data_IF_767829560067
#
_entry.id   IF_767829560067
#
_cell.length_a   1.000
_cell.length_b   1.000
_cell.length_c   1.000
_cell.angle_alpha   90.00
_cell.angle_beta   90.00
_cell.angle_gamma   90.00
#
_symmetry.space_group_name_H-M   'P 1'
#
loop_
_entity.id
_entity.type
_entity.pdbx_description
1 polymer ?
#
# COMPACT_ATOMS: atom_id res chain seq x y z
N UNK A 1 17.10 -10.11 23.02
CA UNK A 1 18.01 -10.66 22.38
C UNK A 1 17.49 -10.03 21.03
N UNK A 2 18.15 -9.20 20.21
CA UNK A 2 17.95 -9.19 18.85
C UNK A 2 18.39 -10.30 18.00
N UNK A 3 17.45 -10.39 16.77
CA UNK A 3 17.93 -11.49 15.77
C UNK A 3 19.18 -10.97 15.12
N UNK A 4 19.69 -10.98 15.04
CA UNK A 4 21.14 -10.43 13.93
C UNK A 4 21.92 -11.21 12.75
N UNK A 5 22.81 -11.06 12.03
CA UNK A 5 23.41 -12.09 10.93
C UNK A 5 24.31 -13.23 11.81
N UNK A 6 24.76 -12.61 12.79
CA UNK A 6 25.67 -13.43 13.60
C UNK A 6 24.61 -14.94 14.57
N UNK A 7 23.33 -14.14 14.64
CA UNK A 7 22.87 -15.40 15.71
C UNK A 7 21.10 -16.04 14.77
N UNK A 8 20.85 -15.71 13.69
CA UNK A 8 19.41 -15.70 13.17
C UNK A 8 19.69 -17.06 12.39
N UNK A 9 20.97 -17.75 12.44
CA UNK A 9 20.76 -19.17 11.74
C UNK A 9 19.85 -20.24 12.86
N UNK A 10 20.69 -20.05 14.10
CA UNK A 10 20.22 -20.40 15.37
C UNK A 10 18.84 -20.05 15.68
N UNK A 11 18.51 -19.25 15.41
CA UNK A 11 17.20 -18.74 15.85
C UNK A 11 16.13 -19.29 14.91
N UNK A 12 16.45 -19.96 13.43
CA UNK A 12 15.85 -20.39 12.76
C UNK A 12 15.78 -21.67 12.81
N UNK A 13 17.03 -22.71 13.32
CA UNK A 13 17.04 -23.59 13.40
C UNK A 13 16.60 -24.35 14.65
N UNK A 14 15.98 -23.89 15.92
CA UNK A 14 15.36 -23.87 17.10
C UNK A 14 13.76 -23.71 16.82
N UNK A 15 13.14 -23.25 15.33
CA UNK A 15 12.11 -23.28 15.11
C UNK A 15 11.77 -24.20 13.91
N UNK A 16 12.64 -25.13 13.87
CA UNK A 16 13.01 -26.42 12.15
C UNK A 16 12.11 -25.60 11.34
N UNK A 17 12.70 -23.74 10.66
CA UNK A 17 12.39 -23.67 10.10
C UNK A 17 14.37 -23.63 9.06
N UNK A 18 15.28 -23.91 9.87
CA UNK A 18 16.29 -24.16 8.82
C UNK A 18 16.65 -25.34 9.85
N UNK A 19 17.86 -26.16 8.94
CA UNK A 19 18.94 -27.28 9.27
C UNK A 19 20.59 -26.66 9.40
N UNK A 20 20.85 -27.31 9.92
CA UNK A 20 23.12 -26.35 10.20
C UNK A 20 23.39 -26.92 9.19
N UNK A 21 22.85 -27.85 8.43
CA UNK A 21 23.37 -28.54 7.32
C UNK A 21 23.27 -27.31 6.00
N UNK A 22 22.51 -26.77 6.02
CA UNK A 22 21.94 -25.92 4.92
C UNK A 22 23.20 -24.54 5.21
N UNK A 23 23.41 -24.01 6.33
CA UNK A 23 24.11 -23.32 6.67
C UNK A 23 25.91 -23.72 6.29
N UNK A 24 26.25 -25.24 6.57
CA UNK A 24 27.55 -25.80 6.04
C UNK A 24 27.64 -25.79 4.82
N UNK A 25 26.45 -26.47 3.99
CA UNK A 25 26.47 -26.55 2.75
C UNK A 25 27.13 -25.03 1.91
N UNK A 26 26.71 -24.22 2.64
CA UNK A 26 26.67 -22.71 1.97
C UNK A 26 25.67 -22.11 0.88
N UNK A 27 24.37 -23.25 1.73
CA UNK A 27 23.19 -22.55 1.18
C UNK A 27 22.63 -21.50 2.05
N UNK A 28 23.12 -20.41 2.81
CA UNK A 28 22.61 -19.76 3.58
C UNK A 28 23.02 -18.69 3.65
N UNK A 29 22.48 -17.50 3.21
CA UNK A 29 22.91 -16.05 2.59
C UNK A 29 22.27 -14.78 3.87
N UNK A 30 22.83 -14.08 4.67
CA UNK A 30 22.29 -13.47 5.21
C UNK A 30 22.56 -11.79 4.65
N UNK A 31 21.43 -11.19 4.36
CA UNK A 31 21.18 -9.69 3.83
C UNK A 31 20.80 -8.98 4.68
N UNK A 32 21.36 -7.46 5.45
CA UNK A 32 20.98 -7.25 6.51
C UNK A 32 20.09 -5.29 5.49
N UNK A 33 18.46 -5.80 5.89
CA UNK A 33 18.00 -4.34 5.06
C UNK A 33 17.75 -3.49 5.97
N UNK A 34 18.14 -3.24 7.29
CA UNK A 34 17.55 -2.70 8.63
C UNK A 34 17.23 -1.39 7.76
N UNK A 35 16.16 -0.76 8.45
CA UNK A 35 15.86 0.86 7.75
C UNK A 35 14.68 0.80 9.44
N UNK A 36 13.83 1.55 9.88
CA UNK A 36 12.62 1.63 11.01
C UNK A 36 12.52 -0.11 11.34
N UNK A 37 12.56 -0.34 10.76
CA UNK A 37 12.56 -2.18 11.43
C UNK A 37 13.94 -3.11 11.18
N UNK A 38 14.21 -3.78 12.07
CA UNK A 38 15.53 -4.92 11.31
C UNK A 38 14.90 -5.75 10.65
N UNK A 39 15.36 -5.85 9.31
CA UNK A 39 14.87 -6.78 8.60
C UNK A 39 16.03 -7.51 7.61
N UNK A 40 16.10 -8.84 7.93
CA UNK A 40 17.08 -9.50 7.22
C UNK A 40 16.14 -10.68 5.96
N UNK A 41 17.09 -10.41 4.87
CA UNK A 41 16.77 -11.31 3.94
C UNK A 41 17.82 -12.25 3.92
N UNK A 42 17.11 -13.90 4.38
CA UNK A 42 17.83 -14.71 4.35
C UNK A 42 17.59 -15.89 3.04
N UNK A 43 18.68 -15.45 2.17
CA UNK A 43 18.76 -16.24 0.52
C UNK A 43 19.65 -17.29 0.94
N UNK A 44 18.49 -18.21 0.27
CA UNK A 44 19.37 -19.66 -0.07
C UNK A 44 18.99 -19.89 -1.39
N UNK A 45 19.76 -20.64 -1.91
CA UNK A 45 19.81 -21.20 -3.26
C UNK A 45 19.05 -22.37 -3.78
N UNK A 46 19.21 -23.25 -2.82
CA UNK A 46 18.36 -24.27 -3.55
C UNK A 46 17.08 -25.08 -2.28
N UNK A 47 16.32 -24.25 -1.56
CA UNK A 47 15.42 -23.70 -0.90
C UNK A 47 14.67 -22.50 -0.47
N UNK A 48 13.63 -22.54 -0.57
CA UNK A 48 13.05 -21.38 -0.14
C UNK A 48 13.55 -20.50 0.99
N UNK A 49 13.89 -19.07 0.71
CA UNK A 49 14.58 -18.46 1.41
C UNK A 49 13.34 -17.62 2.48
N UNK A 50 14.19 -16.95 2.99
CA UNK A 50 13.12 -15.92 4.42
C UNK A 50 13.16 -15.19 4.44
N UNK A 51 12.01 -14.01 4.67
CA UNK A 51 11.96 -12.35 5.25
C UNK A 51 12.04 -12.52 7.16
N UNK A 52 12.67 -11.70 7.34
CA UNK A 52 12.61 -11.54 9.18
C UNK A 52 12.48 -10.16 9.46
N UNK A 53 11.11 -9.78 9.57
CA UNK A 53 10.73 -8.67 10.45
C UNK A 53 10.81 -8.22 11.68
N UNK A 54 11.68 -7.49 12.45
CA UNK A 54 11.57 -7.61 14.07
C UNK A 54 12.06 -5.90 14.36
N UNK A 55 11.42 -5.67 15.86
CA UNK A 55 11.13 -4.15 15.90
C UNK A 55 12.47 -4.34 16.65
N UNK A 56 12.57 -2.84 15.90
CA UNK A 56 13.97 -2.30 16.38
C UNK A 56 14.09 -1.15 17.44
N UNK A 57 12.78 -1.03 17.98
CA UNK A 57 13.02 -0.27 19.08
C UNK A 57 10.73 -0.91 19.62
N UNK A 58 11.44 -1.36 21.20
CA UNK A 58 10.20 -2.02 21.42
C UNK A 58 9.32 -0.74 22.08
N UNK A 59 8.87 -0.12 21.40
CA UNK A 59 7.39 0.65 21.73
C UNK A 59 6.31 0.08 21.62
N UNK A 60 5.11 0.84 21.98
CA UNK A 60 3.53 -0.29 21.88
C UNK A 60 3.32 -0.39 20.97
N UNK A 61 3.78 0.75 19.93
CA UNK A 61 3.07 1.44 18.57
C UNK A 61 3.88 -0.07 17.93
N UNK A 62 5.38 0.28 17.71
CA UNK A 62 5.67 -0.71 16.64
C UNK A 62 5.45 -2.25 16.98
N UNK A 63 5.58 -2.32 18.02
CA UNK A 63 5.13 -3.96 18.74
C UNK A 63 3.60 -4.12 18.06
N UNK A 64 2.91 -3.03 18.29
CA UNK A 64 1.70 -3.45 17.79
C UNK A 64 0.75 -3.76 16.22
N UNK A 65 1.95 -2.86 15.21
CA UNK A 65 1.68 -2.39 13.86
C UNK A 65 2.36 -4.17 13.56
N UNK A 66 3.78 -4.49 13.98
CA UNK A 66 4.06 -6.11 13.77
C UNK A 66 3.09 -7.25 14.43
N UNK A 67 2.54 -7.17 15.75
CA UNK A 67 1.66 -7.82 15.97
C UNK A 67 0.51 -8.27 14.85
N UNK A 68 -0.44 -7.09 14.29
CA UNK A 68 -1.46 -6.96 13.45
C UNK A 68 -1.09 -7.39 12.24
N UNK A 69 0.55 -7.50 11.78
CA UNK A 69 0.73 -7.98 10.45
C UNK A 69 0.87 -9.38 10.84
N UNK A 70 1.62 -10.46 11.93
CA UNK A 70 1.49 -11.39 12.21
C UNK A 70 0.16 -12.05 12.29
N UNK A 71 -0.82 -11.35 12.64
CA UNK A 71 -2.55 -11.52 12.75
C UNK A 71 -2.86 -12.09 11.57
N UNK A 72 -2.46 -10.86 10.41
CA UNK A 72 -3.26 -11.11 8.40
C UNK A 72 -2.79 -12.67 8.25
N UNK A 73 -1.22 -12.81 8.51
CA UNK A 73 -0.83 -13.83 8.24
C UNK A 73 -0.96 -15.14 9.16
N UNK A 74 -1.35 -15.39 10.09
CA UNK A 74 -1.95 -16.13 10.75
C UNK A 74 -3.50 -16.47 10.05
N UNK A 75 -4.40 -15.41 10.42
CA UNK A 75 -5.70 -15.54 9.96
C UNK A 75 -5.58 -16.03 8.24
N UNK A 76 -4.94 -15.50 7.12
CA UNK A 76 -4.57 -16.49 6.06
C UNK A 76 -4.27 -18.00 5.57
N UNK A 77 -3.58 -18.55 6.94
CA UNK A 77 -2.93 -19.76 7.10
C UNK A 77 -4.20 -20.49 7.82
N UNK A 78 -4.70 -20.28 8.87
CA UNK A 78 -5.44 -21.01 9.68
C UNK A 78 -6.91 -21.33 9.33
N UNK A 79 -7.34 -20.16 8.52
CA UNK A 79 -9.01 -20.23 8.32
C UNK A 79 -9.21 -20.27 6.79
N UNK A 80 -9.88 -21.01 6.48
CA UNK A 80 -9.81 -21.72 4.73
C UNK A 80 -11.02 -20.65 3.92
N UNK A 81 -11.80 -19.70 4.50
CA UNK A 81 -12.30 -18.65 3.75
C UNK A 81 -11.21 -17.60 3.87
N UNK A 82 -10.33 -17.16 4.23
CA UNK A 82 -9.45 -16.42 3.59
C UNK A 82 -8.70 -16.89 3.02
N UNK A 83 -8.78 -17.68 1.53
CA UNK A 83 -7.82 -18.35 0.50
C UNK A 83 -7.75 -17.41 -0.32
N UNK A 84 -8.20 -16.46 -0.59
CA UNK A 84 -7.63 -15.50 -1.22
C UNK A 84 -6.72 -14.72 -1.11
N UNK A 85 -6.93 -13.98 0.21
CA UNK A 85 -5.90 -13.59 1.13
C UNK A 85 -4.46 -14.28 1.03
N UNK A 86 -4.60 -15.49 0.93
CA UNK A 86 -3.53 -16.91 1.64
C UNK A 86 -2.68 -16.07 0.19
N UNK A 87 -3.93 -16.55 -1.09
CA UNK A 87 -2.94 -16.40 -2.40
C UNK A 87 -1.89 -15.21 -2.70
N UNK A 88 -2.40 -14.26 -2.30
CA UNK A 88 -2.11 -13.02 -2.24
C UNK A 88 -0.81 -12.29 -1.70
N UNK A 89 -0.81 -13.31 -0.26
CA UNK A 89 0.86 -12.95 0.57
C UNK A 89 1.92 -13.53 0.74
N UNK A 90 2.70 -13.66 0.90
CA UNK A 90 4.05 -14.21 1.48
C UNK A 90 3.82 -15.82 2.36
N UNK A 91 4.17 -16.27 2.17
CA UNK A 91 3.73 -17.38 3.00
C UNK A 91 4.36 -17.79 4.81
N UNK A 92 3.50 -17.54 5.48
CA UNK A 92 3.72 -17.50 7.05
C UNK A 92 4.56 -18.81 6.99
N UNK A 93 5.96 -18.23 8.27
CA UNK A 93 6.63 -19.36 8.63
C UNK A 93 6.29 -19.44 10.04
N UNK A 94 6.61 -17.96 10.84
CA UNK A 94 6.66 -18.22 12.40
C UNK A 94 6.20 -16.41 12.78
N UNK A 95 5.98 -16.35 13.81
CA UNK A 95 5.73 -15.66 14.64
C UNK A 95 6.25 -15.58 16.07
N UNK A 96 7.14 -14.80 16.74
CA UNK A 96 7.81 -15.05 17.83
C UNK A 96 7.03 -13.51 18.93
N UNK A 97 5.91 -13.91 19.48
CA UNK A 97 5.35 -12.69 20.13
C UNK A 97 5.98 -11.97 21.39
N UNK A 98 7.26 -12.62 22.12
CA UNK A 98 8.16 -12.15 23.14
C UNK A 98 9.37 -11.42 22.79
N UNK A 99 9.74 -11.81 20.98
CA UNK A 99 10.91 -11.23 20.67
C UNK A 99 10.54 -10.25 19.82
N UNK A 100 9.04 -10.09 19.53
CA UNK A 100 8.50 -9.47 18.15
C UNK A 100 9.38 -9.76 16.79
N UNK A 101 9.23 -10.82 16.65
CA UNK A 101 10.12 -11.34 15.12
C UNK A 101 8.87 -12.19 14.31
N UNK A 102 8.51 -11.62 13.27
CA UNK A 102 7.93 -12.10 12.02
C UNK A 102 9.07 -12.86 10.74
N UNK A 103 8.51 -14.20 10.82
CA UNK A 103 9.26 -14.77 9.62
C UNK A 103 8.21 -15.26 8.51
N UNK A 104 8.16 -14.43 7.83
CA UNK A 104 7.96 -15.05 6.46
C UNK A 104 8.89 -15.32 4.99
N UNK A 105 7.67 -15.99 4.02
CA UNK A 105 8.77 -16.34 3.02
C UNK A 105 9.66 -15.06 1.88
N UNK A 106 10.54 -15.38 1.56
CA UNK A 106 11.55 -14.12 0.59
C UNK A 106 11.02 -14.51 -0.58
N UNK A 107 10.16 -13.30 -0.56
CA UNK A 107 9.86 -13.24 -2.42
C UNK A 107 11.15 -13.11 -3.39
N UNK A 108 11.67 -13.71 -3.70
CA UNK A 108 13.46 -13.73 -4.12
C UNK A 108 13.31 -13.15 -5.33
N UNK A 109 12.17 -13.85 -6.46
CA UNK A 109 12.56 -12.91 -7.89
C UNK A 109 11.26 -11.84 -8.37
N UNK A 110 10.71 -11.69 -6.82
CA UNK A 110 9.23 -10.45 -6.72
C UNK A 110 10.37 -8.91 -7.39
N UNK A 111 9.18 -8.60 -8.11
CA UNK A 111 10.02 -6.98 -8.09
C UNK A 111 8.58 -6.36 -7.82
N UNK A 112 9.03 -5.33 -7.09
CA UNK A 112 7.87 -4.60 -6.77
C UNK A 112 6.76 -3.70 -8.01
N UNK A 113 6.17 -3.71 -7.92
CA UNK A 113 4.70 -2.52 -9.20
C UNK A 113 5.67 -1.21 -9.48
N UNK A 114 6.32 -0.51 -8.43
CA UNK A 114 7.37 0.62 -8.56
C UNK A 114 8.35 0.23 -9.49
N UNK A 115 8.79 -0.49 -9.58
CA UNK A 115 10.03 -0.97 -10.00
C UNK A 115 10.04 -1.11 -11.82
N UNK A 116 8.87 -2.45 -11.49
CA UNK A 116 8.35 -2.59 -12.83
C UNK A 116 8.07 -1.38 -13.90
N UNK A 117 7.36 -0.19 -13.23
CA UNK A 117 6.64 0.69 -14.10
C UNK A 117 7.96 1.71 -14.49
N UNK A 118 8.44 1.85 -12.76
CA UNK A 118 9.91 2.43 -13.80
C UNK A 118 10.96 1.80 -14.64
N UNK A 119 10.94 0.54 -14.76
CA UNK A 119 12.26 -0.04 -15.82
C UNK A 119 10.76 -0.26 -16.96
N UNK A 120 9.47 -0.10 -17.32
CA UNK A 120 9.13 -0.44 -18.83
C UNK A 120 8.25 1.11 -19.15
N UNK A 121 8.48 2.19 -18.01
CA UNK A 121 7.52 3.46 -18.24
C UNK A 121 6.41 2.96 -19.56
N UNK A 122 5.37 2.50 -19.04
CA UNK A 122 3.99 2.72 -19.71
C UNK A 122 3.01 1.73 -18.46
N UNK A 123 2.05 1.74 -18.89
CA UNK A 123 0.69 1.18 -18.19
C UNK A 123 0.39 0.12 -18.49
N UNK A 124 1.11 -1.28 -18.70
CA UNK A 124 0.53 -1.90 -19.34
C UNK A 124 -0.71 -2.55 -18.89
N UNK A 125 -1.66 -3.07 -20.01
CA UNK A 125 -3.27 -2.92 -19.41
C UNK A 125 -3.28 -4.80 -18.67
N UNK A 126 -2.32 -5.75 -19.27
CA UNK A 126 -3.00 -7.06 -18.09
C UNK A 126 -1.68 -6.52 -16.82
N UNK A 127 -1.25 -6.14 -16.29
CA UNK A 127 -0.93 -5.71 -14.96
C UNK A 127 -2.20 -4.82 -14.25
N UNK A 128 -2.79 -3.80 -14.80
CA UNK A 128 -3.45 -3.39 -14.45
C UNK A 128 -4.65 -4.21 -13.95
N UNK A 129 -5.08 -5.15 -15.23
CA UNK A 129 -5.98 -6.25 -14.93
C UNK A 129 -5.96 -7.15 -13.98
N UNK A 130 -4.73 -7.79 -13.33
CA UNK A 130 -3.92 -8.60 -12.53
C UNK A 130 -3.99 -8.02 -11.31
N UNK A 131 -4.01 -6.49 -10.82
CA UNK A 131 -4.45 -5.63 -9.43
C UNK A 131 -6.00 -5.47 -9.46
N UNK A 132 -6.68 -5.55 -10.71
CA UNK A 132 -8.02 -5.51 -10.25
C UNK A 132 -8.31 -6.76 -9.97
N UNK A 133 -8.12 -7.98 -10.60
CA UNK A 133 -8.19 -9.25 -10.21
C UNK A 133 -8.27 -9.75 -8.42
N UNK A 134 -6.77 -9.54 -8.44
CA UNK A 134 -6.23 -9.42 -7.34
C UNK A 134 -7.32 -9.43 -6.04
N UNK A 135 -7.10 -7.51 -5.85
CA UNK A 135 -8.04 -6.83 -4.86
C UNK A 135 -9.51 -7.41 -5.03
N UNK A 136 -10.09 -7.40 -6.28
CA UNK A 136 -11.49 -7.77 -6.17
C UNK A 136 -11.82 -9.09 -5.86
N UNK A 137 -11.04 -10.13 -5.34
CA UNK A 137 -11.09 -11.41 -5.07
C UNK A 137 -10.77 -11.27 -3.40
N UNK A 138 -9.70 -10.68 -3.30
CA UNK A 138 -9.80 -10.40 -1.75
C UNK A 138 -10.61 -10.34 -1.05
N UNK A 139 -10.71 -8.72 -1.54
CA UNK A 139 -12.31 -8.21 -1.36
C UNK A 139 -13.63 -8.32 -1.03
N UNK A 140 -13.92 -9.71 -1.49
CA UNK A 140 -15.04 -10.61 -2.00
C UNK A 140 -15.04 -11.85 -1.06
N UNK A 141 -14.08 -11.80 -0.39
CA UNK A 141 -13.87 -13.21 0.72
C UNK A 141 -13.84 -12.76 1.96
N UNK A 142 -13.22 -11.76 2.04
CA UNK A 142 -12.49 -11.41 3.26
C UNK A 142 -13.26 -10.06 3.80
N UNK A 143 -14.57 -10.25 4.41
CA UNK A 143 -15.17 -9.19 5.39
C UNK A 143 -15.00 -9.16 6.60
N UNK A 144 -15.57 -8.27 7.36
CA UNK A 144 -15.18 -7.28 8.26
C UNK A 144 -15.71 -8.65 9.88
N UNK A 145 -16.75 -9.04 8.77
CA UNK A 145 -17.36 -10.48 10.29
C UNK A 145 -16.51 -11.54 10.29
N UNK A 146 -16.01 -11.49 8.88
CA UNK A 146 -14.55 -13.15 8.80
C UNK A 146 -13.34 -12.94 9.87
N UNK A 147 -13.18 -11.78 10.51
CA UNK A 147 -12.06 -11.14 11.13
C UNK A 147 -12.24 -10.89 12.33
N UNK A 148 -13.51 -10.58 12.81
CA UNK A 148 -14.34 -11.07 14.03
C UNK A 148 -13.33 -11.50 15.27
N UNK A 149 -12.85 -12.79 14.88
CA UNK A 149 -12.35 -13.67 15.48
C UNK A 149 -10.98 -13.18 16.46
N UNK A 150 -10.24 -11.82 15.74
CA UNK A 150 -8.81 -11.39 15.67
C UNK A 150 -9.70 -9.63 16.19
N UNK A 151 -10.71 -9.64 16.79
CA UNK A 151 -11.79 -8.61 17.30
C UNK A 151 -10.25 -7.25 18.04
N UNK A 152 -10.11 -7.88 18.74
CA UNK A 152 -8.56 -7.04 19.75
C UNK A 152 -7.30 -6.84 18.53
N UNK A 153 -7.31 -6.78 17.62
CA UNK A 153 -5.88 -6.93 16.44
C UNK A 153 -6.48 -5.35 15.69
N UNK A 154 -7.53 -5.13 15.30
CA UNK A 154 -8.37 -4.49 14.34
C UNK A 154 -8.71 -2.97 14.62
N UNK A 155 -8.26 -2.11 15.12
CA UNK A 155 -8.64 -0.70 15.93
C UNK A 155 -10.02 -0.14 15.47
N UNK A 156 -10.52 -0.42 13.60
CA UNK A 156 -11.59 0.36 13.34
C UNK A 156 -11.20 1.72 13.21
N UNK A 157 -9.83 2.34 13.25
CA UNK A 157 -9.30 3.46 12.83
C UNK A 157 -9.66 3.69 11.40
N UNK A 158 -10.15 5.35 11.36
CA UNK A 158 -10.68 5.75 10.30
C UNK A 158 -9.06 6.91 9.81
N UNK A 159 -8.46 6.64 8.67
CA UNK A 159 -7.33 6.84 7.87
C UNK A 159 -6.84 8.42 8.47
N UNK A 160 -5.98 8.93 9.62
CA UNK A 160 -5.54 10.09 10.46
C UNK A 160 -5.49 11.05 9.18
N UNK A 161 -5.15 10.75 7.91
CA UNK A 161 -5.11 11.98 6.57
C UNK A 161 -6.74 12.67 6.85
N UNK A 162 -8.05 11.96 6.26
CA UNK A 162 -9.02 12.48 6.68
C UNK A 162 -9.51 13.51 8.13
N UNK A 163 -8.64 14.10 9.06
CA UNK A 163 -8.32 14.64 9.83
C UNK A 163 -7.73 16.04 9.76
N UNK A 164 -6.60 15.74 8.82
CA UNK A 164 -5.36 16.84 8.52
C UNK A 164 -5.84 17.93 9.09
N UNK A 165 -6.86 18.45 7.93
CA UNK A 165 -7.46 19.39 8.22
C UNK A 165 -7.43 20.53 9.58
N UNK A 166 -8.15 19.34 10.54
CA UNK A 166 -8.78 19.73 11.59
C UNK A 166 -7.21 20.12 12.54
N UNK A 167 -6.06 19.69 12.13
CA UNK A 167 -4.89 19.88 12.81
C UNK A 167 -5.17 21.33 13.69
N UNK A 168 -4.65 21.35 15.07
CA UNK A 168 -4.61 22.45 16.05
C UNK A 168 -3.15 23.40 15.50
N UNK A 169 -3.07 24.54 15.54
CA UNK A 169 -2.23 25.79 14.63
C UNK A 169 -1.06 25.26 16.18
N UNK A 170 -1.18 25.07 17.21
CA UNK A 170 -0.06 24.80 18.69
C UNK A 170 0.62 23.36 17.81
N UNK A 171 -0.01 22.31 17.24
CA UNK A 171 0.38 20.92 16.82
C UNK A 171 1.68 21.40 15.40
N UNK A 172 1.43 22.60 14.86
CA UNK A 172 2.20 22.85 13.33
C UNK A 172 4.01 23.43 13.83
N UNK A 173 4.26 23.33 14.54
CA UNK A 173 5.73 23.34 15.73
C UNK A 173 6.32 22.10 15.49
N UNK A 174 6.09 21.26 15.76
CA UNK A 174 6.30 19.53 15.97
C UNK A 174 6.57 18.62 14.40
N UNK A 175 6.06 19.12 13.30
CA UNK A 175 6.08 18.76 11.75
C UNK A 175 7.23 20.06 11.23
N UNK A 176 7.74 19.16 9.72
CA UNK A 176 8.44 19.68 9.28
C UNK A 176 7.99 21.09 8.84
N UNK A 177 8.68 22.18 8.16
CA UNK A 177 8.02 23.43 7.57
C UNK A 177 6.99 22.82 6.43
N UNK A 178 7.90 22.23 5.74
CA UNK A 178 6.45 21.64 4.36
C UNK A 178 5.26 21.17 4.61
N UNK A 179 5.83 20.18 5.69
CA UNK A 179 3.85 19.91 6.25
C UNK A 179 3.20 20.80 6.57
N UNK A 180 3.21 22.15 7.94
CA UNK A 180 3.32 23.02 8.12
C UNK A 180 2.58 23.80 6.84
N UNK A 181 3.07 24.05 5.86
CA UNK A 181 2.54 24.45 4.60
C UNK A 181 1.83 23.75 4.13
N UNK A 182 1.77 22.56 4.37
CA UNK A 182 0.59 21.63 3.30
C UNK A 182 -0.24 21.47 4.39
N UNK A 183 -0.54 21.60 5.74
CA UNK A 183 -1.63 21.75 6.37
C UNK A 183 -2.32 23.35 6.41
N UNK A 184 -1.30 24.24 6.10
CA UNK A 184 -2.26 25.78 6.17
C UNK A 184 -2.65 25.69 4.68
N UNK A 185 -2.13 25.39 3.68
CA UNK A 185 -2.93 25.02 2.28
C UNK A 185 -4.37 24.22 2.51
N UNK A 186 -4.62 23.25 2.96
CA UNK A 186 -5.84 22.13 3.49
C UNK A 186 -6.79 22.90 4.41
N UNK A 187 -6.31 24.07 5.26
CA UNK A 187 -7.08 24.50 5.67
C UNK A 187 -7.48 25.74 5.47
N UNK A 188 -7.02 26.19 4.53
CA UNK A 188 -7.22 27.98 3.84
C UNK A 188 -8.46 26.87 2.16
N UNK A 189 -8.40 26.38 1.99
CA UNK A 189 -9.04 25.74 0.82
C UNK A 189 -10.19 25.29 1.55
N UNK A 190 -11.80 25.69 1.58
CA UNK A 190 -13.19 24.79 2.72
C UNK A 190 -13.37 24.12 1.57
N UNK A 191 -13.32 23.45 0.40
CA UNK A 191 -13.28 22.26 -0.21
C UNK A 191 -12.89 21.02 0.01
N UNK A 192 -11.23 21.26 0.78
CA UNK A 192 -10.98 19.98 1.34
C UNK A 192 -11.42 19.84 2.55
N UNK A 193 -11.67 20.43 3.38
CA UNK A 193 -12.40 20.33 4.83
C UNK A 193 -14.13 19.50 4.20
N UNK A 194 -14.46 19.82 3.60
CA UNK A 194 -15.87 19.36 3.64
C UNK A 194 -15.92 17.97 2.42
N UNK A 195 -14.72 18.20 1.62
CA UNK A 195 -14.93 16.61 1.04
C UNK A 195 -14.29 15.62 1.88
N UNK A 196 -12.89 16.04 2.63
CA UNK A 196 -12.49 15.06 3.55
C UNK A 196 -13.06 14.38 4.82
N UNK A 197 -14.28 15.37 4.96
CA UNK A 197 -15.24 15.24 5.99
C UNK A 197 -16.26 14.39 5.49
N UNK A 198 -16.58 14.11 4.20
CA UNK A 198 -17.77 13.55 3.34
C UNK A 198 -17.22 12.26 3.34
N UNK A 199 -15.75 12.43 2.99
CA UNK A 199 -15.29 10.71 3.12
C UNK A 199 -15.41 10.04 4.79
N UNK A 200 -14.99 10.98 5.44
CA UNK A 200 -14.91 10.30 6.72
C UNK A 200 -16.18 10.22 7.32
N UNK A 201 -17.37 10.60 7.08
CA UNK A 201 -18.29 10.16 7.91
C UNK A 201 -18.96 9.17 6.88
N UNK A 202 -18.95 9.07 5.62
CA UNK A 202 -19.58 7.78 4.68
C UNK A 202 -18.42 6.56 4.99
N UNK A 203 -17.41 6.51 6.02
CA UNK A 203 -16.73 5.35 6.01
C UNK A 203 -17.80 4.48 6.20
N UNK A 204 -16.88 3.52 6.03
CA UNK A 204 -17.31 2.00 5.60
C UNK A 204 -16.42 1.00 6.97
N UNK A 205 -17.31 0.15 7.62
CA UNK A 205 -16.59 -0.86 8.27
C UNK A 205 -16.38 -2.37 7.72
N UNK A 206 -17.02 -3.00 6.21
CA UNK A 206 -17.23 -3.23 5.85
C UNK A 206 -16.40 -4.62 5.21
N UNK A 207 -14.93 -4.46 5.40
CA UNK A 207 -13.81 -5.68 5.07
C UNK A 207 -12.76 -5.49 5.77
N UNK A 208 -11.86 -6.63 5.99
CA UNK A 208 -10.48 -6.39 5.85
C UNK A 208 -9.90 -5.39 5.00
N UNK A 209 -9.30 -4.55 4.89
CA UNK A 209 -8.79 -3.34 4.37
C UNK A 209 -6.68 -3.83 4.65
N UNK A 210 -5.92 -3.76 3.60
CA UNK A 210 -4.53 -4.09 3.55
C UNK A 210 -4.76 -2.17 4.69
N UNK A 211 -4.94 -1.00 3.68
CA UNK A 211 -4.69 0.08 4.29
C UNK A 211 -3.49 0.91 3.87
N UNK A 212 -2.41 0.35 3.59
CA UNK A 212 -1.31 1.15 2.66
C UNK A 212 -0.84 0.08 1.42
N UNK A 213 -2.03 0.30 0.70
CA UNK A 213 -1.68 -0.26 -0.76
C UNK A 213 -0.88 0.54 -1.17
N UNK A 214 0.08 0.48 -2.12
CA UNK A 214 1.39 1.23 -2.59
C UNK A 214 1.76 0.16 -3.92
N UNK A 215 2.31 0.57 -4.76
CA UNK A 215 3.47 -0.28 -5.82
C UNK A 215 4.64 -0.81 -5.32
N UNK A 216 5.16 -0.46 -3.98
CA UNK A 216 6.19 -0.46 -2.81
C UNK A 216 5.83 -2.14 -2.51
N UNK A 217 4.37 -1.92 -2.31
CA UNK A 217 3.75 -3.08 -1.90
C UNK A 217 3.60 -3.86 -2.28
N UNK A 218 3.51 -4.01 -3.41
CA UNK A 218 2.46 -4.75 -4.18
C UNK A 218 3.78 -5.47 -5.40
N UNK A 219 4.01 -6.68 -4.98
CA UNK A 219 5.33 -7.53 -5.63
C UNK A 219 5.02 -8.96 -6.99
N UNK A 220 5.33 -8.36 -8.00
CA UNK A 220 4.90 -8.93 -8.78
C UNK A 220 6.20 -10.41 -9.35
N UNK A 221 5.07 -11.82 -9.35
CA UNK A 221 6.44 -12.52 -8.85
C UNK A 221 6.24 -13.20 -9.96
N UNK A 222 7.05 -14.33 -10.54
CA UNK A 222 7.46 -14.72 -11.99
C UNK A 222 7.87 -16.14 -11.45
N UNK A 223 7.09 -17.26 -11.42
CA UNK A 223 7.58 -18.98 -11.32
C UNK A 223 7.73 -19.29 -12.50
N UNK A 224 9.19 -19.02 -13.12
CA UNK A 224 9.36 -19.42 -14.74
C UNK A 224 9.14 -19.32 -15.77
N UNK A 225 8.55 -19.52 -16.93
CA UNK A 225 7.60 -19.21 -18.02
C UNK A 225 6.13 -19.19 -17.24
N UNK A 226 5.90 -19.29 -16.23
CA UNK A 226 4.28 -19.11 -15.38
C UNK A 226 3.97 -17.36 -15.88
N UNK A 227 2.26 -17.65 -15.89
CA UNK A 227 1.36 -16.50 -15.64
C UNK A 227 1.93 -15.34 -14.34
N UNK A 228 2.84 -14.09 -14.70
CA UNK A 228 2.95 -13.38 -13.36
C UNK A 228 1.77 -13.21 -12.10
N UNK A 229 2.04 -13.42 -11.13
CA UNK A 229 1.45 -13.30 -9.87
C UNK A 229 1.83 -12.06 -9.23
N UNK A 230 0.48 -11.90 -8.64
CA UNK A 230 0.73 -10.39 -7.35
C UNK A 230 0.60 -10.73 -6.01
N UNK A 231 1.72 -9.78 -5.15
CA UNK A 231 1.95 -10.50 -3.90
C UNK A 231 1.67 -9.25 -3.72
N UNK A 232 0.96 -9.24 -2.05
CA UNK A 232 0.79 -7.94 -1.82
C UNK A 232 1.68 -8.14 -0.41
N UNK A 233 2.43 -7.04 0.64
CA UNK A 233 3.59 -7.40 1.68
C UNK A 233 2.87 -5.79 2.42
N UNK A 234 3.63 -5.80 3.92
CA UNK A 234 3.51 -4.96 4.41
C UNK A 234 2.13 -4.84 5.14
N UNK A 235 2.07 -5.89 6.09
CA UNK A 235 0.05 -5.89 6.57
C UNK A 235 -0.14 -4.61 7.85
N UNK A 236 1.07 -4.21 8.39
CA UNK A 236 1.38 -3.29 9.45
C UNK A 236 0.13 -2.58 10.43
N UNK A 237 -0.49 -1.85 9.31
CA UNK A 237 -1.57 -0.71 8.74
C UNK A 237 -2.85 -2.06 8.96
N UNK A 238 -2.89 -3.14 8.53
CA UNK A 238 -4.72 -3.44 7.89
C UNK A 238 -5.46 -3.30 9.40
N UNK A 239 -7.04 -2.70 8.53
CA UNK A 239 -7.61 -2.99 9.56
C UNK A 239 -8.79 -3.24 9.21
N UNK A 240 -10.17 -3.47 9.76
CA UNK A 240 -11.26 -2.82 9.41
C UNK A 240 -12.02 -1.77 8.71
N UNK A 241 -12.59 -1.84 7.59
CA UNK A 241 -12.31 -0.66 6.88
C UNK A 241 -13.12 -0.38 5.67
N UNK A 242 -13.34 0.75 5.34
CA UNK A 242 -13.61 0.60 3.56
C UNK A 242 -12.84 0.36 2.43
N UNK A 243 -13.09 -0.76 2.40
CA UNK A 243 -12.75 -1.21 0.72
C UNK A 243 -12.41 -0.33 -0.83
N UNK A 244 -12.90 0.50 -0.83
CA UNK A 244 -12.79 2.07 -1.34
C UNK A 244 -11.24 2.56 -1.17
N UNK A 245 -11.23 2.41 0.01
CA UNK A 245 -9.58 2.73 0.22
C UNK A 245 -8.45 2.50 -0.45
N UNK A 246 -8.96 0.46 -0.52
CA UNK A 246 -7.90 0.54 -1.22
C UNK A 246 -7.80 0.37 -2.51
N UNK A 247 -8.86 0.44 -3.04
CA UNK A 247 -8.95 0.58 -4.42
C UNK A 247 -8.41 1.76 -5.17
N UNK A 248 -8.93 2.99 -3.85
CA UNK A 248 -8.77 4.07 -4.20
C UNK A 248 -7.04 4.29 -4.36
N UNK A 249 -6.62 3.82 -3.65
CA UNK A 249 -4.70 3.86 -3.62
C UNK A 249 -4.49 3.05 -4.85
N UNK A 250 -4.57 2.42 -5.19
CA UNK A 250 -4.61 1.47 -6.99
C UNK A 250 -4.65 2.84 -7.95
N UNK A 251 -5.29 3.57 -7.81
CA UNK A 251 -5.84 4.39 -8.49
C UNK A 251 -4.82 5.49 -8.14
N UNK A 252 -4.55 6.16 -7.18
CA UNK A 252 -4.02 7.01 -6.85
C UNK A 252 -2.42 6.76 -7.32
N UNK A 253 -1.89 5.13 -7.32
CA UNK A 253 -0.45 4.83 -7.39
C UNK A 253 -0.10 5.17 -9.20
N UNK A 254 -1.34 5.07 -9.76
CA UNK A 254 -0.95 4.96 -11.39
C UNK A 254 -1.39 6.79 -11.73
N UNK A 255 -1.91 7.78 -11.12
CA UNK A 255 -1.69 9.30 -10.97
C UNK A 255 -0.65 9.62 -10.59
N UNK A 256 0.00 9.39 -9.41
CA UNK A 256 1.23 9.44 -9.00
C UNK A 256 2.31 8.99 -9.48
N UNK A 257 2.26 8.12 -10.10
CA UNK A 257 3.43 7.69 -11.12
C UNK A 257 3.71 8.01 -11.97
N UNK A 258 2.50 8.62 -12.70
CA UNK A 258 2.09 10.09 -14.16
C UNK A 258 2.53 11.61 -13.53
N UNK A 259 2.30 11.76 -12.56
CA UNK A 259 2.80 12.59 -11.78
C UNK A 259 4.34 13.43 -11.72
N UNK A 260 4.70 12.00 -11.30
CA UNK A 260 6.73 11.88 -11.12
C UNK A 260 7.53 12.12 -12.53
N UNK A 261 6.61 11.60 -13.76
CA UNK A 261 6.81 11.56 -15.01
C UNK A 261 7.06 13.08 -15.47
N UNK A 262 6.53 13.90 -14.63
CA UNK A 262 6.21 15.29 -15.50
C UNK A 262 7.65 16.29 -15.10
N UNK A 263 8.31 17.27 -15.58
CA UNK A 263 10.04 17.73 -15.77
C UNK A 263 8.67 19.10 -14.99
N UNK A 264 8.95 18.66 -13.63
CA UNK A 264 8.18 20.21 -12.32
C UNK A 264 9.64 21.01 -12.24
N UNK A 265 10.82 20.57 -12.57
CA UNK A 265 12.26 21.50 -11.76
C UNK A 265 12.64 22.55 -12.58
N UNK A 266 11.88 23.06 -13.66
CA UNK A 266 12.72 23.52 -14.51
C UNK A 266 12.11 25.15 -14.75
N UNK A 267 11.34 25.87 -13.62
CA UNK A 267 10.75 26.71 -13.72
C UNK A 267 8.90 27.36 -14.63
N UNK A 268 8.94 25.66 -15.52
CA UNK A 268 7.85 25.66 -16.09
C UNK A 268 6.43 25.73 -15.72
N UNK A 269 4.96 26.33 -16.20
CA UNK A 269 4.15 25.93 -15.80
C UNK A 269 3.76 24.46 -15.57
N UNK A 270 2.35 24.09 -14.91
CA UNK A 270 2.23 22.51 -15.08
C UNK A 270 1.47 22.23 -16.34
N UNK A 271 1.13 23.42 -17.76
CA UNK A 271 0.48 23.15 -18.45
C UNK A 271 1.50 22.65 -19.19
N UNK A 272 2.91 23.61 -19.75
CA UNK A 272 3.74 23.14 -20.41
C UNK A 272 4.37 21.71 -19.78
N UNK A 273 4.90 21.36 -18.33
CA UNK A 273 5.32 20.23 -18.21
C UNK A 273 4.45 19.37 -18.23
N UNK A 274 2.70 19.10 -18.25
CA UNK A 274 2.17 18.22 -18.99
C UNK A 274 2.35 17.56 -20.53
N UNK A 275 2.31 19.30 -21.10
CA UNK A 275 2.91 19.06 -22.55
C UNK A 275 3.74 18.37 -23.01
N UNK A 276 5.26 18.38 -21.97
CA UNK A 276 6.27 17.48 -21.98
C UNK A 276 6.41 16.62 -21.17
N UNK A 277 5.21 15.92 -20.87
CA UNK A 277 5.63 14.59 -20.31
C UNK A 277 5.81 13.50 -20.59
N UNK A 278 7.01 12.39 -20.36
CA UNK A 278 7.44 11.13 -20.99
C UNK A 278 6.54 10.20 -21.03
N UNK A 279 5.25 10.59 -20.35
CA UNK A 279 3.96 9.48 -20.54
C UNK A 279 3.19 10.53 -20.70
N UNK A 280 1.85 10.18 -21.49
CA UNK A 280 0.45 10.52 -21.55
C UNK A 280 -0.11 10.32 -20.99
N UNK A 281 -0.70 11.24 -20.01
CA UNK A 281 -2.08 11.37 -19.47
C UNK A 281 -2.94 10.22 -19.52
N UNK A 282 -3.15 9.90 -21.31
CA UNK A 282 -5.01 9.48 -21.76
C UNK A 282 -4.16 8.23 -22.18
N UNK A 283 -2.95 7.81 -21.88
CA UNK A 283 -2.30 6.02 -21.12
C UNK A 283 -2.60 5.46 -20.28
N UNK A 284 -3.16 6.58 -19.55
CA UNK A 284 -3.85 5.70 -17.73
C UNK A 284 -5.23 5.40 -18.46
N UNK A 285 -6.12 6.05 -19.09
CA UNK A 285 -7.33 5.30 -19.24
C UNK A 285 -7.46 3.80 -19.55
N UNK A 286 -7.19 3.17 -20.49
CA UNK A 286 -6.77 1.60 -20.66
C UNK A 286 -6.17 0.69 -19.67
N UNK A 287 -5.17 1.71 -18.57
CA UNK A 287 -4.94 0.81 -17.58
C UNK A 287 -6.35 0.39 -16.52
N UNK A 288 -6.31 2.01 -15.99
CA UNK A 288 -7.54 2.11 -15.15
C UNK A 288 -9.00 1.67 -15.58
N UNK A 289 -9.38 1.74 -16.61
CA UNK A 289 -10.50 0.98 -17.05
C UNK A 289 -10.47 -0.52 -16.85
N UNK A 290 -9.34 -1.29 -17.10
CA UNK A 290 -8.94 -3.06 -16.93
C UNK A 290 -9.03 -3.19 -15.72
N UNK A 291 -7.90 -2.37 -15.02
CA UNK A 291 -8.17 -2.55 -13.32
C UNK A 291 -9.60 -2.78 -12.88
N UNK A 292 -10.56 -1.45 -13.03
CA UNK A 292 -11.76 -1.23 -12.39
C UNK A 292 -12.73 -2.14 -12.91
N UNK A 293 -12.51 -2.74 -14.33
CA UNK A 293 -13.60 -3.95 -14.81
C UNK A 293 -13.03 -5.04 -14.49
N UNK A 294 -11.93 -5.75 -14.34
CA UNK A 294 -11.15 -6.79 -13.49
C UNK A 294 -11.81 -6.95 -11.76
N UNK A 295 -11.29 -5.73 -11.56
CA UNK A 295 -11.82 -5.35 -9.79
C UNK A 295 -13.82 -5.76 -10.14
N UNK A 296 -14.49 -5.36 -10.43
CA UNK A 296 -15.77 -4.97 -10.30
C UNK A 296 -16.19 -6.95 -10.70
N UNK A 297 -15.72 -7.18 -11.69
CA UNK A 297 -15.98 -9.03 -12.14
C UNK A 297 -15.55 -9.73 -10.61
N UNK A 298 -14.13 -9.60 -10.52
CA UNK A 298 -13.83 -10.55 -9.11
C UNK A 298 -14.31 -10.35 -8.18
N UNK A 299 -15.01 -8.73 -7.78
CA UNK A 299 -15.61 -8.81 -6.57
C UNK A 299 -17.43 -8.75 -6.51
N UNK A 300 -17.59 -9.11 -7.48
CA UNK A 300 -19.10 -9.08 -8.03
C UNK A 300 -20.03 -8.71 -7.31
N UNK A 301 -19.59 -6.99 -8.06
CA UNK A 301 -20.77 -5.69 -7.85
C UNK A 301 -21.39 -5.65 -9.17
N UNK A 302 -22.69 -5.14 -8.44
CA UNK A 302 -23.69 -4.76 -9.45
C UNK A 302 -23.82 -3.28 -10.40
N UNK A 303 -24.07 -3.14 -11.01
CA UNK A 303 -23.74 -1.86 -12.39
C UNK A 303 -23.74 -0.87 -11.14
N UNK A 304 -24.76 -0.44 -10.43
CA UNK A 304 -25.29 0.42 -9.27
C UNK A 304 -24.32 0.74 -8.56
N UNK A 305 -23.85 -0.23 -7.57
CA UNK A 305 -22.87 -0.37 -6.66
C UNK A 305 -22.14 -0.34 -7.06
N UNK A 306 -21.07 -1.00 -8.46
CA UNK A 306 -19.67 -0.28 -9.35
C UNK A 306 -20.19 1.25 -9.33
N UNK A 307 -20.89 1.72 -9.77
CA UNK A 307 -20.46 3.63 -10.42
C UNK A 307 -20.50 4.39 -8.93
N UNK A 308 -21.21 3.94 -7.54
CA UNK A 308 -20.97 4.80 -6.47
C UNK A 308 -20.12 4.00 -6.09
N UNK A 309 -19.05 2.55 -5.70
CA UNK A 309 -18.29 2.53 -5.37
C UNK A 309 -16.90 3.04 -6.45
N UNK A 310 -17.13 3.24 -7.75
CA UNK A 310 -15.90 4.15 -8.36
C UNK A 310 -15.97 5.18 -7.89
N UNK A 311 -16.52 6.21 -8.18
CA UNK A 311 -17.21 7.45 -7.63
C UNK A 311 -16.05 7.70 -5.83
N UNK A 312 -16.36 6.68 -4.96
CA UNK A 312 -16.05 6.94 -3.88
C UNK A 312 -14.52 6.65 -4.14
N UNK A 313 -14.15 5.63 -4.30
CA UNK A 313 -12.71 5.52 -4.54
C UNK A 313 -12.18 6.32 -5.27
N UNK A 314 -12.37 6.94 -5.95
CA UNK A 314 -12.01 8.27 -6.81
C UNK A 314 -11.38 9.15 -5.58
N UNK A 315 -12.59 9.75 -4.55
CA UNK A 315 -12.34 10.08 -3.47
C UNK A 315 -11.19 10.35 -2.57
N UNK A 316 -11.42 8.50 -2.61
CA UNK A 316 -10.23 7.87 -1.56
C UNK A 316 -8.86 7.73 -2.05
N UNK A 317 -8.80 8.13 -3.90
CA UNK A 317 -7.41 8.57 -4.38
C UNK A 317 -7.16 9.48 -4.01
N UNK A 318 -7.82 10.51 -3.89
CA UNK A 318 -7.46 12.07 -3.64
C UNK A 318 -7.02 12.52 -2.45
N UNK A 319 -7.55 11.77 -1.53
CA UNK A 319 -7.28 11.89 -0.24
C UNK A 319 -5.80 11.19 -0.03
N UNK A 320 -5.54 9.72 -0.52
CA UNK A 320 -4.42 9.40 -0.74
C UNK A 320 -3.27 10.04 -0.88
N UNK A 321 -3.58 11.15 -2.29
CA UNK A 321 -2.75 11.58 -3.09
C UNK A 321 -2.30 12.75 -1.62
N UNK A 322 -3.60 13.51 -0.79
CA UNK A 322 -2.95 14.32 0.20
C UNK A 322 -2.24 13.49 1.16
N UNK A 323 -2.48 12.44 1.07
CA UNK A 323 -1.37 11.98 2.46
C UNK A 323 -0.22 11.39 2.19
N UNK A 324 0.47 10.87 0.22
CA UNK A 324 1.35 10.62 -0.21
C UNK A 324 1.82 12.05 -0.14
N UNK A 325 1.68 13.17 -0.23
CA UNK A 325 2.16 14.55 -0.53
C UNK A 325 2.61 14.74 0.48
N UNK A 326 1.70 14.60 1.76
CA UNK A 326 2.13 14.87 3.16
C UNK A 326 3.86 14.14 3.87
N UNK A 327 3.87 12.67 3.54
CA UNK A 327 4.72 11.44 3.55
C UNK A 327 5.82 12.17 3.01
N UNK A 328 6.30 12.70 1.80
CA UNK A 328 7.51 12.88 1.09
C UNK A 328 7.98 14.26 1.01
N UNK A 329 7.00 14.81 2.30
CA UNK A 329 7.73 16.18 2.69
C UNK A 329 8.02 16.40 4.42
N UNK A 330 8.47 15.17 4.57
CA UNK A 330 8.57 15.23 6.26
C UNK A 330 9.82 15.89 6.64
N UNK A 331 10.60 15.84 5.68
CA UNK A 331 12.37 16.28 6.32
C UNK A 331 12.54 17.24 5.76
N UNK A 332 11.49 18.21 4.70
CA UNK A 332 11.58 19.44 3.81
C UNK A 332 11.53 20.49 4.40
N UNK A 333 12.31 21.97 4.11
CA UNK A 333 11.57 23.09 4.37
C UNK A 333 10.57 23.72 3.79
N UNK A 334 10.50 23.15 2.58
CA UNK A 334 9.14 23.70 2.09
C UNK A 334 8.47 22.43 1.31
N UNK A 335 7.64 22.75 0.39
CA UNK A 335 6.23 21.71 -0.35
C UNK A 335 7.05 21.40 -1.35
N UNK A 336 7.24 20.96 -1.83
CA UNK A 336 7.86 20.63 -3.61
C UNK A 336 6.63 20.28 -4.54
N UNK A 337 7.21 20.68 -5.73
CA UNK A 337 6.44 20.92 -6.47
C UNK A 337 5.35 19.39 -6.82
N UNK A 338 6.03 18.36 -7.05
CA UNK A 338 5.56 17.60 -7.02
C UNK A 338 4.72 17.06 -6.05
N UNK A 339 4.67 17.54 -4.54
CA UNK A 339 3.70 17.71 -3.46
C UNK A 339 2.54 18.84 -3.83
N UNK A 340 2.41 20.14 -4.06
CA UNK A 340 2.01 20.69 -4.89
C UNK A 340 1.08 20.53 -5.89
N UNK A 341 1.33 19.92 -6.87
CA UNK A 341 0.87 18.97 -7.82
C UNK A 341 -0.21 18.20 -7.70
N UNK A 342 0.53 17.18 -6.57
CA UNK A 342 -0.64 16.17 -5.91
C UNK A 342 -1.92 17.15 -5.41
N UNK A 343 -1.37 18.11 -4.49
CA UNK A 343 -2.45 19.06 -3.68
C UNK A 343 -3.73 19.02 -4.70
N UNK A 344 -2.77 19.95 -5.78
CA UNK A 344 -3.93 20.62 -6.99
C UNK A 344 -4.56 19.41 -7.70
N UNK A 345 -4.01 18.61 -7.97
CA UNK A 345 -5.00 17.08 -8.15
C UNK A 345 -5.90 16.61 -7.73
N UNK A 346 -6.03 16.46 -6.27
CA UNK A 346 -6.19 16.23 -5.47
C UNK A 346 -7.59 16.85 -4.98
N UNK A 347 -7.37 18.04 -4.98
CA UNK A 347 -8.85 19.46 -4.87
C UNK A 347 -9.32 18.79 -6.46
N UNK A 348 -8.98 19.19 -7.22
CA UNK A 348 -9.82 18.91 -8.46
C UNK A 348 -10.47 17.38 -8.98
N UNK A 349 -9.74 16.19 -8.16
CA UNK A 349 -10.71 15.15 -7.90
C UNK A 349 -12.04 15.36 -7.25
N UNK A 350 -11.83 15.97 -5.85
CA UNK A 350 -12.65 16.33 -5.02
C UNK A 350 -13.41 17.13 -5.12
N UNK A 351 -13.42 17.64 -6.36
CA UNK A 351 -14.45 19.01 -6.54
C UNK A 351 -15.69 18.46 -7.33
N UNK A 352 -15.05 17.22 -8.02
CA UNK A 352 -16.22 16.54 -9.02
C UNK A 352 -15.66 15.17 -9.43
N UNK A 353 -15.86 14.50 -8.03
CA UNK A 353 -15.14 12.77 -8.51
C UNK A 353 -15.83 11.81 -9.71
N UNK A 354 -16.93 12.54 -9.83
CA UNK A 354 -17.72 11.64 -11.23
C UNK A 354 -17.23 12.48 -12.69
N UNK A 355 -16.98 13.23 -12.92
CA UNK A 355 -15.79 13.64 -14.05
C UNK A 355 -14.88 13.19 -13.80
N UNK A 356 -13.90 13.42 -12.84
CA UNK A 356 -12.14 12.62 -12.63
C UNK A 356 -12.59 10.98 -13.09
N UNK A 357 -13.67 10.85 -12.44
CA UNK A 357 -13.80 8.92 -13.34
C UNK A 357 -14.09 8.64 -14.64
N UNK A 358 -14.80 10.05 -15.33
CA UNK A 358 -14.72 9.90 -16.93
C UNK A 358 -13.23 10.19 -17.38
N UNK A 359 -12.60 11.36 -16.55
CA UNK A 359 -11.43 12.01 -17.24
C UNK A 359 -10.10 10.57 -17.07
N UNK A 360 -10.04 9.96 -15.88
CA UNK A 360 -8.88 9.00 -15.33
C UNK A 360 -9.41 7.68 -16.17
N UNK A 361 -10.94 6.85 -15.74
CA UNK A 361 -11.15 5.65 -16.15
C UNK A 361 -11.39 5.58 -17.26
N UNK A 362 -12.43 6.70 -17.79
CA UNK A 362 -12.89 6.56 -19.42
C UNK A 362 -14.34 5.93 -19.25
N UNK A 363 -14.98 5.84 -18.09
CA UNK A 363 -16.47 5.39 -17.58
C UNK A 363 -17.00 6.28 -17.29
#
# INVERSE_FOLDING_TARGET
MFVDPGNVAYFLAERRLLTFDSVVDGDFMVVDQTSRNRNLKIVRRRSPGFFIKQVSFPSPEYTQTLAREAACYRLSKEHPEFGAMRALMPEFHHFDPVKHVLVIELLKDGESLWEFHQRVQSFPVEIAKLQGETLGSYHAQVSADAAQGEAGVFARQIPWILSLHETNPAYLGSVSRGNAQLIGILQQYPEFESALSRIKEGWNYAALIHGDIKWENMMLCHDGDATPRLKIIDWEIADIGDECWDVGAVIQAYITFWIFSLPLGGGAGVAEAVAAAPLDAESLKPALAAYWNAYVASRGLSADASRQALVRSMSCAAARMIQTAYESIQSTPQISPYALTKLQMSMNILRNPEAAVSDFVGL
#
